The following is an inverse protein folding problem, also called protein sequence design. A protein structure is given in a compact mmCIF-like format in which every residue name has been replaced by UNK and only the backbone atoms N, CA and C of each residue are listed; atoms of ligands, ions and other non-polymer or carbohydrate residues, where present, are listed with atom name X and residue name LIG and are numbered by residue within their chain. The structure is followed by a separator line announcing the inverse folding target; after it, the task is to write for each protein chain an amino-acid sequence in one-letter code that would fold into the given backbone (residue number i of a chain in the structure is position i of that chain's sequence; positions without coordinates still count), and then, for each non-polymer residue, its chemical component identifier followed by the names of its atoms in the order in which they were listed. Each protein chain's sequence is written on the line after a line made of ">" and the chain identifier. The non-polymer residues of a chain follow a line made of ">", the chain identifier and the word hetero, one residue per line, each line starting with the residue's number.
data_IF_270675090717
#
_entry.id   IF_270675090717
#
_cell.length_a   1.000
_cell.length_b   1.000
_cell.length_c   1.000
_cell.angle_alpha   90.00
_cell.angle_beta   90.00
_cell.angle_gamma   90.00
#
_symmetry.space_group_name_H-M   'P 1'
#
loop_
_entity.id
_entity.type
_entity.pdbx_description
1 polymer ?
#
# COMPACT_ATOMS: atom_id res chain seq x y z
N UNK A 1 71.85 8.23 -47.35
CA UNK A 1 71.23 7.42 -47.20
C UNK A 1 71.39 7.08 -45.74
N UNK A 2 69.97 7.52 -44.31
CA UNK A 2 70.37 6.82 -43.20
C UNK A 2 69.46 5.83 -42.75
N UNK A 3 70.52 4.74 -42.49
CA UNK A 3 70.29 3.36 -41.52
C UNK A 3 68.74 3.51 -40.54
N UNK A 4 67.72 3.45 -40.70
CA UNK A 4 66.65 3.15 -39.57
C UNK A 4 67.10 2.27 -38.83
N UNK A 5 66.83 2.70 -37.29
CA UNK A 5 67.07 2.15 -36.46
C UNK A 5 66.06 0.71 -35.97
N UNK A 6 66.86 -0.39 -36.08
CA UNK A 6 65.88 -1.43 -35.19
C UNK A 6 65.28 -1.62 -34.27
N UNK A 7 64.47 -1.59 -34.02
CA UNK A 7 63.74 -1.73 -32.50
C UNK A 7 64.04 -3.48 -32.10
N UNK A 8 64.01 -3.95 -31.17
CA UNK A 8 63.94 -4.98 -31.06
C UNK A 8 63.05 -5.41 -29.95
N UNK A 9 62.30 -6.05 -30.06
CA UNK A 9 61.41 -6.53 -29.81
C UNK A 9 61.43 -7.62 -28.16
N UNK A 10 61.48 -7.11 -27.13
CA UNK A 10 61.61 -8.30 -25.84
C UNK A 10 60.63 -9.39 -26.07
N UNK A 11 61.45 -10.44 -26.50
CA UNK A 11 60.31 -12.07 -26.54
C UNK A 11 59.89 -12.08 -24.93
N UNK A 12 58.37 -12.08 -24.82
CA UNK A 12 57.27 -12.76 -23.68
C UNK A 12 57.99 -14.50 -23.31
N UNK A 13 58.51 -14.16 -22.03
CA UNK A 13 58.76 -15.19 -21.52
C UNK A 13 57.52 -15.78 -20.86
N UNK A 14 57.41 -16.90 -21.01
CA UNK A 14 56.32 -17.80 -20.03
C UNK A 14 56.41 -17.88 -18.84
N UNK A 15 55.14 -17.26 -17.93
CA UNK A 15 54.68 -17.28 -17.04
C UNK A 15 54.41 -18.49 -16.51
N UNK A 16 54.76 -19.00 -15.71
CA UNK A 16 54.42 -20.51 -14.85
C UNK A 16 53.24 -19.88 -14.16
N UNK A 17 52.10 -20.72 -14.24
CA UNK A 17 51.02 -20.85 -13.72
C UNK A 17 51.23 -21.46 -12.80
N UNK A 18 51.11 -20.53 -11.52
CA UNK A 18 50.80 -21.38 -10.03
C UNK A 18 48.96 -21.78 -9.75
N UNK A 19 49.24 -22.89 -9.22
CA UNK A 19 47.70 -23.59 -9.12
C UNK A 19 47.34 -22.47 -8.30
N UNK A 20 45.84 -22.13 -8.17
CA UNK A 20 45.61 -21.54 -7.56
C UNK A 20 44.47 -22.36 -6.58
N UNK A 21 44.75 -22.10 -5.26
CA UNK A 21 44.20 -22.89 -4.15
C UNK A 21 42.90 -22.39 -4.04
N UNK A 22 41.94 -23.32 -4.08
CA UNK A 22 40.58 -22.85 -4.25
C UNK A 22 40.01 -23.34 -2.85
N UNK A 23 40.12 -22.15 -1.76
CA UNK A 23 39.85 -21.64 -0.88
C UNK A 23 37.91 -21.95 -0.93
N UNK A 24 37.57 -23.09 0.28
CA UNK A 24 36.51 -23.36 0.27
C UNK A 24 35.57 -21.72 0.94
N UNK A 25 34.90 -21.32 -0.17
CA UNK A 25 33.78 -20.37 0.61
C UNK A 25 32.85 -20.83 1.26
N UNK A 26 32.69 -20.44 2.58
CA UNK A 26 31.90 -20.48 3.56
C UNK A 26 30.50 -20.07 3.00
N UNK A 27 29.15 -20.87 2.86
CA UNK A 27 27.88 -20.25 2.32
C UNK A 27 27.48 -19.49 3.21
N UNK A 28 26.82 -18.07 2.97
CA UNK A 28 26.16 -17.47 4.10
C UNK A 28 24.98 -17.56 3.79
N UNK A 29 24.02 -17.84 4.64
CA UNK A 29 22.67 -18.14 5.06
C UNK A 29 21.77 -16.73 4.14
N UNK A 30 21.64 -17.01 3.41
CA UNK A 30 20.52 -15.99 2.64
C UNK A 30 19.51 -15.54 3.52
N UNK A 31 19.27 -14.77 4.16
CA UNK A 31 17.94 -14.01 4.53
C UNK A 31 17.13 -13.43 3.84
N UNK A 32 15.87 -13.36 2.86
CA UNK A 32 14.86 -13.69 2.42
C UNK A 32 14.22 -12.41 3.28
N UNK A 33 13.40 -11.36 2.55
CA UNK A 33 12.50 -9.77 2.81
C UNK A 33 11.05 -10.29 3.44
N UNK A 34 10.73 -11.42 2.98
CA UNK A 34 9.66 -12.16 3.57
C UNK A 34 9.99 -13.52 3.95
N UNK A 35 9.34 -13.81 4.81
CA UNK A 35 9.43 -15.83 5.69
C UNK A 35 8.69 -16.84 5.28
N UNK A 36 8.97 -17.85 5.29
CA UNK A 36 8.59 -19.16 4.58
C UNK A 36 6.86 -18.89 4.71
N UNK A 37 6.85 -18.91 6.36
CA UNK A 37 5.77 -18.77 7.17
C UNK A 37 4.60 -17.54 6.43
N UNK A 38 5.28 -16.34 6.52
CA UNK A 38 4.49 -15.14 5.76
C UNK A 38 3.79 -15.31 4.57
N UNK A 39 5.03 -15.86 3.50
CA UNK A 39 4.57 -16.24 2.56
C UNK A 39 3.29 -17.79 2.29
N UNK A 40 3.52 -18.35 2.97
CA UNK A 40 2.46 -19.49 2.90
C UNK A 40 1.22 -18.72 3.34
N UNK A 41 1.01 -18.02 4.33
CA UNK A 41 -0.18 -17.63 4.99
C UNK A 41 -0.73 -16.61 3.65
N UNK A 42 -0.18 -15.86 2.86
CA UNK A 42 -0.55 -15.08 1.95
C UNK A 42 -1.24 -15.52 0.88
N UNK A 43 -0.05 -17.01 0.78
CA UNK A 43 -1.14 -18.10 -0.54
C UNK A 43 -2.23 -19.08 0.14
N UNK A 44 -2.44 -19.04 1.02
CA UNK A 44 -3.41 -19.23 2.07
C UNK A 44 -5.13 -18.38 2.05
N UNK A 45 -4.64 -17.33 2.20
CA UNK A 45 -5.31 -16.19 2.13
C UNK A 45 -6.06 -15.39 0.33
N UNK A 46 -4.64 -15.70 -0.51
CA UNK A 46 -5.00 -15.87 -2.18
C UNK A 46 -5.97 -17.16 -1.99
N UNK A 47 -5.88 -18.13 -1.51
CA UNK A 47 -7.03 -19.49 -2.11
C UNK A 47 -8.33 -18.75 -1.33
N UNK A 48 -8.47 -18.73 -0.54
CA UNK A 48 -9.54 -18.39 0.15
C UNK A 48 -10.54 -16.94 -0.33
N UNK A 49 -9.33 -16.09 -0.59
CA UNK A 49 -10.27 -14.69 -1.40
C UNK A 49 -10.77 -15.29 -2.85
N UNK A 50 -9.92 -16.67 -3.35
CA UNK A 50 -10.75 -16.69 -4.79
C UNK A 50 -12.02 -17.54 -4.90
N UNK A 51 -12.20 -18.38 -3.23
CA UNK A 51 -13.39 -18.69 -3.50
C UNK A 51 -14.48 -17.78 -2.76
N UNK A 52 -13.97 -16.68 -1.80
CA UNK A 52 -14.62 -15.86 -1.95
C UNK A 52 -15.72 -14.86 -3.09
N UNK A 53 -14.82 -14.90 -4.15
CA UNK A 53 -14.91 -14.16 -5.44
C UNK A 53 -15.68 -15.06 -6.58
N UNK A 54 -16.28 -16.28 -6.23
CA UNK A 54 -17.31 -16.73 -6.56
C UNK A 54 -18.68 -16.16 -6.61
N UNK A 55 -18.86 -14.90 -5.27
CA UNK A 55 -20.14 -14.39 -4.64
C UNK A 55 -20.84 -13.62 -5.52
N UNK A 56 -22.08 -13.06 -5.63
CA UNK A 56 -22.36 -12.24 -6.91
C UNK A 56 -22.30 -11.37 -6.84
N UNK A 57 -22.34 -10.29 -5.26
CA UNK A 57 -21.70 -9.08 -4.67
C UNK A 57 -20.29 -8.86 -5.23
N UNK A 58 -19.40 -9.76 -5.55
CA UNK A 58 -18.28 -9.49 -6.04
C UNK A 58 -18.03 -8.24 -7.73
N UNK A 59 -19.59 -8.48 -7.74
CA UNK A 59 -19.21 -7.73 -8.83
C UNK A 59 -20.03 -5.76 -8.92
N UNK A 60 -19.87 -5.74 -7.86
CA UNK A 60 -20.38 -4.19 -7.40
C UNK A 60 -18.91 -3.44 -7.82
N UNK A 61 -19.59 -2.68 -8.81
CA UNK A 61 -18.75 -1.88 -9.17
C UNK A 61 -17.53 -0.69 -8.57
N UNK A 62 -18.46 -0.34 -7.08
CA UNK A 62 -17.80 0.60 -6.40
C UNK A 62 -16.94 -0.36 -5.45
N UNK A 63 -16.90 -2.02 -5.70
CA UNK A 63 -16.17 -2.49 -4.40
C UNK A 63 -14.57 -3.13 -5.64
N UNK A 64 -14.87 -2.90 -6.60
CA UNK A 64 -13.87 -3.03 -7.75
C UNK A 64 -12.67 -2.30 -7.56
N UNK A 65 -12.37 -0.89 -7.03
CA UNK A 65 -11.10 -0.09 -6.78
C UNK A 65 -10.55 -1.32 -5.34
N UNK A 66 -11.23 -1.45 -4.58
CA UNK A 66 -10.57 -2.48 -3.18
C UNK A 66 -10.34 -3.91 -3.60
N UNK A 67 -10.92 -4.48 -4.43
CA UNK A 67 -10.47 -5.45 -4.98
C UNK A 67 -9.10 -5.71 -5.76
N UNK A 68 -9.53 -5.06 -6.59
CA UNK A 68 -7.76 -4.76 -7.67
C UNK A 68 -6.90 -4.18 -7.03
N UNK A 69 -6.69 -3.35 -5.87
CA UNK A 69 -5.66 -3.34 -4.96
C UNK A 69 -5.11 -3.95 -3.98
N UNK A 70 -6.52 -4.71 -3.72
CA UNK A 70 -5.94 -5.97 -2.87
C UNK A 70 -5.11 -6.98 -3.65
N UNK A 71 -5.57 -7.63 -4.74
CA UNK A 71 -5.04 -8.69 -5.95
C UNK A 71 -3.50 -7.89 -6.14
N UNK A 72 -3.62 -6.65 -6.45
CA UNK A 72 -2.13 -6.19 -7.29
C UNK A 72 -1.21 -6.19 -5.53
N UNK A 73 -1.62 -6.24 -4.52
CA UNK A 73 -0.81 -5.65 -3.22
C UNK A 73 -0.69 -7.57 -3.32
N UNK A 74 -1.03 -8.21 -3.38
CA UNK A 74 -1.14 -9.77 -2.50
C UNK A 74 -0.06 -10.40 -3.73
N UNK A 75 -0.37 -9.35 -5.27
CA UNK A 75 0.72 -10.73 -6.18
C UNK A 75 2.56 -9.71 -6.15
N UNK A 76 2.39 -8.67 -5.43
CA UNK A 76 3.90 -7.63 -5.88
C UNK A 76 4.14 -8.13 -4.27
N UNK A 77 3.69 -8.24 -3.20
CA UNK A 77 4.22 -9.53 -1.64
C UNK A 77 5.01 -10.54 -1.89
N UNK A 78 3.98 -11.42 -3.30
CA UNK A 78 4.50 -12.88 -3.34
C UNK A 78 5.64 -12.64 -4.46
N UNK A 79 5.99 -11.77 -5.10
CA UNK A 79 6.60 -11.29 -6.05
C UNK A 79 8.26 -11.09 -4.90
N UNK A 80 7.65 -10.39 -3.52
CA UNK A 80 8.79 -10.53 -3.37
C UNK A 80 9.60 -10.92 -2.00
N UNK A 81 8.69 -12.64 -2.35
CA UNK A 81 9.66 -13.81 -1.68
C UNK A 81 10.73 -14.15 -1.92
N UNK A 82 11.20 -13.44 -3.19
CA UNK A 82 12.89 -13.50 -3.46
C UNK A 82 13.61 -12.83 -3.71
N UNK A 83 13.11 -11.36 -3.07
CA UNK A 83 14.07 -10.56 -2.84
C UNK A 83 15.00 -10.89 -1.21
N UNK A 84 16.35 -10.09 -1.50
CA UNK A 84 17.07 -10.54 0.03
C UNK A 84 16.74 -9.67 0.86
N UNK A 85 17.04 -9.51 2.08
CA UNK A 85 16.17 -8.61 3.21
C UNK A 85 17.31 -7.83 3.61
N UNK A 86 16.42 -6.29 3.23
CA UNK A 86 17.12 -5.42 3.77
C UNK A 86 16.15 -4.67 4.89
N UNK A 87 16.76 -3.91 6.11
CA UNK A 87 16.04 -3.16 6.93
C UNK A 87 15.20 -2.53 6.06
N UNK A 88 15.61 -1.37 5.18
CA UNK A 88 14.55 -0.60 4.43
C UNK A 88 13.88 -1.38 3.46
N UNK A 89 13.97 -2.33 3.05
CA UNK A 89 12.72 -3.25 2.40
C UNK A 89 11.49 -3.86 3.31
N UNK A 90 12.29 -4.49 4.69
CA UNK A 90 11.22 -5.03 5.30
C UNK A 90 10.55 -3.35 5.98
N UNK A 91 10.81 -2.18 6.14
CA UNK A 91 10.24 -1.02 6.86
C UNK A 91 9.25 -0.68 5.32
N UNK A 92 9.09 -1.11 4.37
CA UNK A 92 8.16 -1.02 3.25
C UNK A 92 7.27 -2.19 3.27
N UNK A 93 7.46 -2.92 3.57
CA UNK A 93 6.55 -4.34 3.23
C UNK A 93 5.15 -4.39 4.43
N UNK A 94 5.86 -3.78 6.28
CA UNK A 94 5.03 -3.47 7.05
C UNK A 94 4.00 -2.54 7.03
N UNK A 95 3.84 -1.86 5.93
CA UNK A 95 2.43 -1.12 5.95
C UNK A 95 1.61 -1.19 4.99
N UNK A 96 2.38 -2.08 4.32
CA UNK A 96 1.69 -2.61 2.30
C UNK A 96 0.85 -4.18 3.31
N UNK A 97 1.26 -4.62 4.53
CA UNK A 97 1.17 -5.75 4.58
C UNK A 97 -0.28 -5.21 5.98
N UNK A 98 -0.24 -4.15 6.54
CA UNK A 98 -2.08 -3.21 7.19
C UNK A 98 -2.56 -2.89 6.52
N UNK A 99 -2.06 -2.31 5.35
CA UNK A 99 -2.46 -1.73 3.87
C UNK A 99 -3.70 -2.87 3.36
N UNK A 100 -2.86 -4.04 3.30
CA UNK A 100 -3.65 -5.16 2.65
C UNK A 100 -5.12 -5.88 3.49
N UNK A 101 -4.32 -5.63 5.09
CA UNK A 101 -5.81 -6.31 5.78
C UNK A 101 -6.58 -5.36 5.79
N UNK A 102 -7.08 -3.90 5.48
CA UNK A 102 -7.42 -2.89 6.03
C UNK A 102 -8.71 -3.27 4.34
N UNK A 103 -8.29 -3.72 3.13
CA UNK A 103 -8.89 -3.86 2.04
C UNK A 103 -9.40 -5.10 2.07
N UNK A 104 -8.85 -6.35 2.69
CA UNK A 104 -9.10 -7.78 3.01
C UNK A 104 -10.47 -7.67 3.73
N UNK A 105 -10.52 -6.77 5.21
CA UNK A 105 -11.60 -6.70 5.73
C UNK A 105 -12.78 -5.55 4.88
N UNK A 106 -12.45 -4.66 4.02
CA UNK A 106 -13.69 -3.90 2.99
C UNK A 106 -14.23 -5.16 1.92
N UNK A 107 -13.75 -5.66 1.82
CA UNK A 107 -13.98 -6.86 0.70
C UNK A 107 -14.12 -7.70 1.35
N UNK A 108 -14.41 -8.43 2.54
CA UNK A 108 -15.41 -9.56 3.51
C UNK A 108 -16.43 -8.72 4.05
N UNK A 109 -16.38 -7.90 4.49
CA UNK A 109 -17.97 -6.87 4.92
C UNK A 109 -18.64 -7.03 3.97
N UNK A 110 -18.43 -6.38 2.58
CA UNK A 110 -19.21 -5.93 1.40
C UNK A 110 -19.57 -7.08 0.76
N UNK A 111 -19.03 -7.83 0.57
CA UNK A 111 -19.24 -9.65 -0.17
C UNK A 111 -19.86 -10.44 0.85
N UNK A 112 -19.69 -10.79 2.45
CA UNK A 112 -20.24 -11.52 3.23
C UNK A 112 -21.75 -10.89 4.01
N UNK A 113 -21.20 -10.04 4.35
CA UNK A 113 -21.84 -9.15 5.40
C UNK A 113 -23.11 -8.24 4.70
N UNK A 114 -22.52 -7.61 3.45
CA UNK A 114 -23.81 -7.19 2.49
C UNK A 114 -23.98 -5.96 2.50
N UNK A 115 -22.37 -5.15 3.76
CA UNK A 115 -22.63 -3.60 4.01
C UNK A 115 -21.97 -2.55 2.80
N UNK A 116 -22.77 -1.59 2.48
CA UNK A 116 -21.79 -0.46 1.23
C UNK A 116 -20.60 0.11 1.75
N UNK A 117 -20.04 -0.93 0.38
CA UNK A 117 -18.35 -0.09 0.34
C UNK A 117 -18.14 0.96 0.50
N UNK A 118 -18.74 2.36 0.87
CA UNK A 118 -18.33 3.50 1.30
C UNK A 118 -18.32 2.98 2.69
N UNK A 119 -19.66 2.77 3.49
CA UNK A 119 -19.37 2.38 5.18
C UNK A 119 -18.54 1.47 5.88
N UNK A 120 -17.95 0.66 5.07
CA UNK A 120 -17.24 -0.38 5.54
C UNK A 120 -15.43 0.04 5.05
N UNK A 121 -15.29 1.25 4.28
CA UNK A 121 -14.30 2.17 4.01
C UNK A 121 -14.45 3.13 5.27
N UNK A 122 -15.30 3.76 5.48
CA UNK A 122 -15.54 4.32 6.76
C UNK A 122 -15.14 3.75 8.23
N UNK A 123 -15.23 2.79 8.33
CA UNK A 123 -14.95 1.95 10.08
C UNK A 123 -13.75 2.23 9.93
N UNK A 124 -13.23 1.09 8.69
CA UNK A 124 -11.52 0.95 8.18
C UNK A 124 -10.81 2.14 8.64
N UNK A 125 -11.05 4.35 8.25
CA UNK A 125 -10.46 4.98 8.64
C UNK A 125 -10.78 4.99 9.94
N UNK A 126 -11.73 5.21 10.56
CA UNK A 126 -12.06 5.73 12.31
C UNK A 126 -12.06 4.60 12.92
N UNK A 127 -10.99 3.08 12.44
CA UNK A 127 -10.15 2.45 13.32
C UNK A 127 -8.20 2.93 13.05
N UNK A 128 -8.12 3.41 12.31
CA UNK A 128 -6.94 3.68 11.99
C UNK A 128 -6.27 4.86 12.46
N UNK A 129 -7.59 6.07 12.38
CA UNK A 129 -7.59 7.04 12.83
C UNK A 129 -8.68 7.71 13.66
N UNK A 130 -8.38 7.32 14.71
CA UNK A 130 -10.07 7.00 15.99
C UNK A 130 -9.95 8.87 16.03
N UNK A 131 -11.10 9.48 15.57
CA UNK A 131 -11.03 11.12 16.28
C UNK A 131 -11.19 11.36 17.48
N UNK A 132 -10.36 11.73 18.20
CA UNK A 132 -10.47 12.26 19.59
C UNK A 132 -10.62 13.66 19.70
N UNK A 133 -12.18 12.99 19.58
CA UNK A 133 -13.36 14.37 19.96
C UNK A 133 -12.80 15.10 21.09
N UNK A 134 -12.07 15.33 21.84
CA UNK A 134 -11.32 15.87 23.04
C UNK A 134 -10.69 17.16 22.68
N UNK A 135 -11.18 18.11 22.04
CA UNK A 135 -11.25 19.34 22.44
C UNK A 135 -12.54 20.06 22.34
N UNK A 136 -13.45 20.13 23.39
CA UNK A 136 -14.36 21.26 23.48
C UNK A 136 -13.12 22.29 23.72
N UNK A 137 -13.65 23.03 22.66
CA UNK A 137 -12.56 24.73 22.63
C UNK A 137 -13.93 25.51 23.39
N UNK A 138 -14.09 25.80 24.65
CA UNK A 138 -14.69 27.06 25.12
C UNK A 138 -13.91 27.88 24.58
N UNK A 139 -14.65 28.52 23.92
CA UNK A 139 -14.71 29.52 22.95
C UNK A 139 -15.67 30.69 23.90
N UNK A 140 -15.10 31.17 24.83
CA UNK A 140 -15.47 32.31 25.29
C UNK A 140 -15.81 33.29 24.34
N UNK A 141 -17.16 32.80 24.05
CA UNK A 141 -17.88 34.46 23.27
C UNK A 141 -18.10 35.14 24.26
N UNK A 142 -17.04 35.87 24.43
CA UNK A 142 -16.83 37.96 24.95
C UNK A 142 -18.09 38.77 24.21
N UNK A 143 -19.51 38.89 24.46
CA UNK A 143 -20.58 39.69 24.53
C UNK A 143 -19.68 41.12 24.16
N UNK A 144 -20.17 41.74 23.11
CA UNK A 144 -20.59 43.04 22.62
C UNK A 144 -21.16 43.24 22.06
N UNK A 145 -22.11 44.64 22.64
CA UNK A 145 -23.62 44.51 22.23
C UNK A 145 -23.71 46.00 21.52
N UNK A 146 -25.29 45.57 21.03
CA UNK A 146 -25.77 46.99 20.40
C UNK A 146 -25.55 46.92 19.02
N UNK A 147 -27.00 46.54 18.56
CA UNK A 147 -28.14 47.34 18.31
C UNK A 147 -29.52 46.93 17.70
N UNK A 148 -30.63 47.87 18.05
CA UNK A 148 -31.97 47.15 17.75
C UNK A 148 -31.98 47.97 16.26
N UNK A 149 -32.52 47.38 15.75
CA UNK A 149 -33.49 48.32 14.87
C UNK A 149 -34.55 47.31 14.39
N UNK A 150 -35.82 47.67 14.77
CA UNK A 150 -37.02 46.93 14.34
C UNK A 150 -37.20 47.70 13.29
N UNK A 151 -38.11 46.95 12.07
CA UNK A 151 -38.84 47.66 11.28
C UNK A 151 -39.91 46.81 10.94
N UNK A 152 -40.90 46.87 10.99
CA UNK A 152 -41.84 45.68 10.70
C UNK A 152 -42.31 46.05 9.27
N UNK A 153 -42.91 44.95 7.67
CA UNK A 153 -43.74 45.15 6.89
C UNK A 153 -43.89 44.01 6.37
N UNK A 154 -45.23 43.07 7.19
CA UNK A 154 -46.39 42.85 6.56
C UNK A 154 -46.14 41.98 5.15
N UNK A 155 -46.79 40.65 5.40
CA UNK A 155 -46.99 39.41 4.05
C UNK A 155 -48.29 40.49 3.49
N UNK A 156 -48.46 40.13 2.08
CA UNK A 156 -49.65 38.81 1.73
C UNK A 156 -48.96 38.00 0.10
N UNK A 157 -49.71 36.97 0.39
CA UNK A 157 -49.88 36.65 -0.47
C UNK A 157 -50.11 36.35 -2.17
N UNK A 158 -50.07 35.61 -2.93
CA UNK A 158 -51.09 35.27 -3.99
C UNK A 158 -49.84 34.07 -5.33
N UNK A 159 -50.77 33.42 -5.01
CA UNK A 159 -51.51 32.48 -5.82
C UNK A 159 -50.77 32.42 -7.48
N UNK A 160 -51.21 30.95 -8.49
CA UNK A 160 -51.28 30.48 -9.71
C UNK A 160 -50.32 30.70 -10.47
N UNK A 161 -49.81 29.04 -11.52
CA UNK A 161 -50.67 28.57 -12.13
C UNK A 161 -50.21 27.18 -12.63
N UNK A 162 -50.74 26.85 -12.93
CA UNK A 162 -50.83 25.43 -13.81
C UNK A 162 -50.05 25.43 -15.34
N UNK A 163 -49.39 24.39 -15.83
CA UNK A 163 -49.72 23.69 -17.00
C UNK A 163 -49.45 22.44 -16.79
#
# INVERSE_FOLDING_TARGET
>A
MPSQPVFKVPRLVPVKRVPAKRVPMKRVPVRYLITVEELRDMNGKIRCLSRLFKHPRRMIPTLQPYITLLLASQHSFVKCAKVQYTEAGRAQIKPSLESMKHLEDIVIRVILQGEDPARAHLRVINELYPYSSDKESDDDTDDDDSNDVQTSLESPAKTITKQ
#
